data_IF_599966451150
#
_entry.id   IF_599966451150
#
_cell.length_a   1.000
_cell.length_b   1.000
_cell.length_c   1.000
_cell.angle_alpha   90.00
_cell.angle_beta   90.00
_cell.angle_gamma   90.00
#
_symmetry.space_group_name_H-M   'P 1'
#
loop_
_entity.id
_entity.type
_entity.pdbx_description
1 polymer ?
#
# COMPACT_ATOMS: atom_id res chain seq x y z
N UNK A 1 -5.75 -11.95 -19.38
CA UNK A 1 -5.16 -12.01 -18.12
C UNK A 1 -5.81 -11.63 -16.99
N UNK A 2 -6.98 -12.53 -16.26
CA UNK A 2 -7.67 -12.32 -15.50
C UNK A 2 -7.46 -11.70 -14.04
N UNK A 3 -7.32 -10.43 -13.87
CA UNK A 3 -6.63 -9.33 -12.60
C UNK A 3 -7.91 -9.46 -11.48
N UNK A 4 -7.40 -10.41 -10.48
CA UNK A 4 -8.36 -9.91 -9.20
C UNK A 4 -7.96 -8.88 -8.56
N UNK A 5 -9.29 -7.83 -8.46
CA UNK A 5 -9.14 -6.62 -7.59
C UNK A 5 -9.43 -7.07 -6.08
N UNK A 6 -9.18 -6.35 -5.39
CA UNK A 6 -9.72 -5.92 -3.73
C UNK A 6 -9.91 -4.79 -3.53
N UNK A 7 -10.92 -3.88 -3.80
CA UNK A 7 -10.85 -2.47 -3.77
C UNK A 7 -11.24 -1.94 -2.58
N UNK A 8 -10.78 -0.64 -2.04
CA UNK A 8 -11.72 -0.14 -0.82
C UNK A 8 -11.38 -0.91 0.67
N UNK A 9 -10.47 -1.51 1.14
CA UNK A 9 -9.69 -1.54 1.82
C UNK A 9 -9.60 -0.64 2.93
N UNK A 10 -10.08 0.05 3.59
CA UNK A 10 -10.16 0.74 4.55
C UNK A 10 -8.80 -0.05 6.01
N UNK A 11 -7.62 0.98 6.02
CA UNK A 11 -6.78 1.01 7.41
C UNK A 11 -6.93 1.74 8.71
N UNK A 12 -7.37 1.40 9.35
CA UNK A 12 -7.58 2.76 10.86
C UNK A 12 -7.05 2.37 11.52
N UNK A 13 -6.70 3.24 12.48
CA UNK A 13 -6.15 3.15 14.12
C UNK A 13 -6.95 2.52 15.29
N UNK A 14 -8.38 2.90 14.87
CA UNK A 14 -9.47 2.43 15.71
C UNK A 14 -9.69 1.38 15.84
N UNK A 15 -9.66 0.72 14.68
CA UNK A 15 -10.58 -0.27 14.07
C UNK A 15 -9.96 -1.33 13.20
N UNK A 16 -8.50 -1.58 13.02
CA UNK A 16 -7.60 -2.17 12.40
C UNK A 16 -7.00 -2.59 13.10
N UNK A 17 -7.01 -4.15 13.30
CA UNK A 17 -5.59 -5.27 14.10
C UNK A 17 -4.14 -4.65 14.04
N UNK A 18 -3.26 -4.08 15.33
CA UNK A 18 -1.86 -4.00 15.90
C UNK A 18 -0.73 -4.71 15.49
N UNK A 19 -0.26 -4.67 15.29
CA UNK A 19 1.40 -5.82 14.76
C UNK A 19 2.52 -4.67 15.13
N UNK A 20 3.71 -5.47 16.02
CA UNK A 20 4.73 -5.04 16.00
C UNK A 20 5.84 -5.73 14.71
N UNK A 21 5.80 -5.02 13.78
CA UNK A 21 6.46 -5.19 12.67
C UNK A 21 7.95 -4.65 13.22
N UNK A 22 8.69 -5.59 12.10
CA UNK A 22 10.15 -4.89 12.29
C UNK A 22 10.79 -3.46 11.71
N UNK A 23 9.74 -2.75 11.36
CA UNK A 23 9.62 -1.37 10.89
C UNK A 23 9.10 -0.03 12.10
N UNK A 24 8.34 -1.41 13.47
CA UNK A 24 7.52 -0.52 14.19
C UNK A 24 6.54 -1.28 14.39
N UNK A 25 5.44 -0.60 15.36
CA UNK A 25 4.12 -1.16 15.35
C UNK A 25 3.03 -0.36 14.39
N UNK A 26 2.44 -1.12 13.52
CA UNK A 26 1.55 -0.69 12.78
C UNK A 26 0.25 -1.36 12.42
N UNK A 27 -0.77 -0.66 12.23
CA UNK A 27 -2.34 -1.36 11.84
C UNK A 27 -1.66 -1.84 10.37
N UNK A 28 -2.71 -3.16 10.21
CA UNK A 28 -2.32 -4.35 9.04
C UNK A 28 -3.62 -4.46 8.89
N UNK A 29 -3.46 -5.23 7.82
CA UNK A 29 -4.91 -6.26 7.19
C UNK A 29 -4.45 -7.44 6.15
N UNK A 30 -4.77 -8.56 6.32
CA UNK A 30 -4.12 -9.81 6.17
C UNK A 30 -5.11 -10.30 4.57
N UNK A 31 -4.76 -10.86 3.88
CA UNK A 31 -5.41 -11.30 2.79
C UNK A 31 -4.54 -12.97 3.07
N UNK A 32 -5.63 -13.33 2.17
CA UNK A 32 -5.23 -15.11 1.42
C UNK A 32 -5.35 -14.79 0.16
N UNK A 33 -4.21 -15.04 -0.52
CA UNK A 33 -3.76 -14.94 -1.88
C UNK A 33 -4.68 -16.06 -2.27
N UNK A 34 -5.21 -15.91 -3.77
CA UNK A 34 -6.41 -16.83 -4.56
C UNK A 34 -5.19 -18.30 -4.95
N UNK A 35 -5.82 -19.18 -4.97
CA UNK A 35 -5.26 -20.26 -5.26
C UNK A 35 -4.50 -20.27 -6.64
N UNK A 36 -5.05 -19.52 -7.81
CA UNK A 36 -4.11 -19.13 -8.94
C UNK A 36 -2.74 -18.70 -8.45
N UNK A 37 -1.80 -18.69 -9.63
CA UNK A 37 -1.07 -18.14 -9.81
C UNK A 37 -0.45 -16.91 -9.95
N UNK A 38 -0.52 -15.89 -9.22
CA UNK A 38 -0.48 -14.31 -8.80
C UNK A 38 1.65 -14.35 -9.28
N UNK A 39 1.97 -13.52 -10.34
CA UNK A 39 3.13 -13.13 -10.00
C UNK A 39 3.13 -11.47 -9.62
N UNK A 40 2.17 -10.81 -9.52
CA UNK A 40 2.78 -9.62 -9.10
C UNK A 40 1.35 -8.91 -8.26
N UNK A 41 1.58 -7.82 -7.41
CA UNK A 41 0.48 -7.48 -6.53
C UNK A 41 0.76 -5.87 -6.83
N UNK A 42 -0.19 -5.28 -7.04
CA UNK A 42 -0.38 -3.61 -6.76
C UNK A 42 -1.25 -2.70 -6.20
N UNK A 43 -0.69 -2.32 -5.01
CA UNK A 43 -1.35 -1.58 -3.71
C UNK A 43 -1.57 -0.09 -4.41
N UNK A 44 -2.27 0.34 -4.82
CA UNK A 44 -3.27 1.49 -4.89
C UNK A 44 -3.38 2.62 -3.34
N UNK A 45 -3.18 3.58 -3.13
CA UNK A 45 -3.29 4.54 -2.06
C UNK A 45 -3.60 5.96 -2.73
N UNK A 46 -4.57 6.73 -1.81
CA UNK A 46 -5.51 7.66 -2.11
C UNK A 46 -5.02 8.94 -1.27
N UNK A 47 -4.21 10.39 -1.54
CA UNK A 47 -4.43 11.27 -0.93
C UNK A 47 -5.66 11.62 -0.24
N UNK A 48 -5.12 12.10 1.31
CA UNK A 48 -6.63 12.04 2.26
C UNK A 48 -7.42 13.37 1.79
N UNK A 49 -6.63 14.32 0.54
CA UNK A 49 -7.65 15.82 0.97
C UNK A 49 -6.99 15.95 -0.38
N UNK A 50 -7.78 17.16 -1.30
CA UNK A 50 -7.73 17.60 -2.51
C UNK A 50 -6.86 18.59 -1.86
N UNK A 51 -6.59 19.15 -1.16
CA UNK A 51 -6.00 20.32 -0.97
C UNK A 51 -4.75 20.50 -0.38
N UNK A 52 -3.53 20.35 -1.19
CA UNK A 52 -1.99 19.57 -0.76
C UNK A 52 -1.45 19.94 0.40
N UNK A 53 -2.04 21.21 0.29
CA UNK A 53 -1.04 21.86 1.64
C UNK A 53 -1.48 21.05 3.36
N UNK A 54 -2.58 20.29 2.84
CA UNK A 54 -3.60 19.72 3.98
C UNK A 54 -3.18 17.77 3.56
N UNK A 55 -2.94 17.66 2.65
CA UNK A 55 -2.95 16.05 1.92
C UNK A 55 -1.59 15.34 2.59
N UNK A 56 -2.39 13.92 3.16
CA UNK A 56 -1.09 13.14 3.67
C UNK A 56 -1.69 11.93 2.77
N UNK A 57 -1.02 10.77 2.82
CA UNK A 57 -0.74 9.75 1.69
C UNK A 57 -0.63 8.24 2.74
N UNK A 58 -1.23 7.97 2.78
CA UNK A 58 -0.62 5.98 3.34
C UNK A 58 -0.13 5.31 2.59
N UNK A 59 1.27 4.89 3.53
CA UNK A 59 2.36 4.56 2.46
C UNK A 59 2.29 3.24 3.00
N UNK A 60 1.76 1.86 1.85
CA UNK A 60 1.83 0.77 2.34
C UNK A 60 3.39 0.04 2.13
N UNK A 61 3.37 -1.21 3.07
CA UNK A 61 4.32 -2.30 3.38
C UNK A 61 3.30 -3.69 3.11
N UNK A 62 4.47 -4.55 2.21
CA UNK A 62 3.78 -5.87 1.94
C UNK A 62 4.61 -6.56 2.66
N UNK A 63 4.24 -7.47 3.43
CA UNK A 63 4.95 -9.09 4.41
C UNK A 63 3.74 -10.18 3.28
N UNK A 64 4.95 -10.89 2.74
CA UNK A 64 4.13 -12.85 2.16
C UNK A 64 4.78 -13.43 3.19
N UNK A 65 3.19 -14.13 2.91
CA UNK A 65 3.82 -15.64 3.94
C UNK A 65 3.01 -17.14 3.44
N UNK A 66 4.22 -17.62 4.21
CA UNK A 66 3.32 -19.30 3.58
C UNK A 66 2.70 -20.18 3.82
N UNK A 67 1.60 -20.94 3.48
CA UNK A 67 0.50 -22.08 4.27
C UNK A 67 1.18 -22.33 5.98
N UNK A 68 2.56 -21.81 6.20
CA UNK A 68 2.99 -22.59 7.56
C UNK A 68 2.87 -20.76 8.32
N UNK A 69 2.27 -19.97 7.91
CA UNK A 69 2.46 -18.42 8.38
C UNK A 69 4.37 -18.14 8.70
N UNK A 70 5.10 -18.42 8.11
CA UNK A 70 6.47 -18.50 7.88
C UNK A 70 6.51 -17.21 6.77
N UNK A 71 7.63 -16.40 6.73
CA UNK A 71 8.08 -15.43 5.96
C UNK A 71 8.26 -15.78 4.37
N UNK A 72 7.64 -16.08 3.59
CA UNK A 72 7.67 -16.21 2.02
C UNK A 72 8.86 -15.44 1.39
N UNK A 73 9.06 -14.70 1.64
CA UNK A 73 10.09 -13.30 1.36
C UNK A 73 10.08 -11.87 1.80
N UNK A 74 10.72 -11.31 1.63
CA UNK A 74 10.79 -9.84 1.73
C UNK A 74 10.28 -8.93 0.32
N UNK A 75 9.50 -9.13 0.22
CA UNK A 75 8.99 -7.93 -1.46
C UNK A 75 8.58 -6.66 -1.09
N UNK A 76 9.85 -5.98 -0.98
CA UNK A 76 9.91 -4.90 -1.05
C UNK A 76 9.27 -3.96 -2.20
N UNK A 77 7.97 -3.71 -1.20
CA UNK A 77 7.27 -2.95 -2.87
C UNK A 77 8.01 -1.27 -3.45
N UNK A 78 8.12 -1.56 -4.60
CA UNK A 78 8.60 -0.74 -5.46
C UNK A 78 8.23 0.89 -4.72
N UNK A 79 9.31 1.25 -5.13
CA UNK A 79 8.96 3.34 -4.91
C UNK A 79 7.54 3.42 -5.35
N UNK A 80 6.91 4.12 -4.37
CA UNK A 80 5.44 4.61 -4.77
C UNK A 80 5.36 5.38 -6.19
N UNK A 81 5.20 5.53 -7.44
CA UNK A 81 4.80 5.73 -8.24
C UNK A 81 3.79 6.72 -8.66
N UNK A 82 3.46 7.69 -8.56
CA UNK A 82 2.16 8.79 -9.16
C UNK A 82 1.41 8.21 -10.06
N UNK A 83 0.46 7.92 -10.28
CA UNK A 83 -0.95 7.00 -10.94
C UNK A 83 -1.89 8.80 -10.96
N UNK A 84 -2.50 8.55 -12.27
CA UNK A 84 -3.87 9.40 -12.56
C UNK A 84 -5.06 8.09 -13.37
N UNK A 85 -6.39 8.15 -12.27
CA UNK A 85 -7.44 7.21 -13.36
C UNK A 85 -8.59 8.57 -13.33
N UNK A 86 -8.87 8.45 -14.85
CA UNK A 86 -9.06 9.57 -15.06
C UNK A 86 -10.79 9.24 -14.47
N UNK A 87 -11.10 10.65 -13.96
CA UNK A 87 -12.00 11.05 -13.12
C UNK A 87 -12.27 10.34 -11.56
N UNK A 88 -11.15 9.99 -11.39
CA UNK A 88 -10.78 9.05 -9.73
C UNK A 88 -9.97 9.87 -9.29
N UNK A 89 -9.16 11.02 -9.56
CA UNK A 89 -7.86 11.57 -8.94
C UNK A 89 -6.74 11.11 -9.18
N UNK A 90 -5.58 11.94 -8.30
CA UNK A 90 -4.09 11.57 -8.49
C UNK A 90 -4.13 10.46 -7.07
N UNK A 91 -3.72 9.13 -7.41
CA UNK A 91 -3.42 8.10 -6.53
C UNK A 91 -2.00 7.39 -6.45
N UNK A 92 -1.46 6.81 -5.81
CA UNK A 92 0.18 6.58 -5.47
C UNK A 92 -0.34 5.03 -5.44
N UNK A 93 0.70 4.55 -6.43
CA UNK A 93 0.62 2.85 -6.39
C UNK A 93 2.21 2.56 -6.13
N UNK A 94 2.21 1.54 -5.51
CA UNK A 94 3.56 1.14 -5.21
C UNK A 94 3.11 -0.81 -5.71
N UNK A 95 4.36 -1.71 -6.54
CA UNK A 95 4.00 -3.04 -6.81
C UNK A 95 5.48 -3.73 -6.31
N UNK A 96 4.96 -4.84 -6.08
CA UNK A 96 6.17 -6.04 -5.84
C UNK A 96 5.57 -7.04 -6.26
N UNK A 97 6.56 -8.36 -6.50
CA UNK A 97 6.42 -9.23 -6.89
C UNK A 97 6.24 -10.09 -6.30
N UNK A 98 4.91 -11.22 -6.18
CA UNK A 98 4.30 -12.22 -5.34
C UNK A 98 5.50 -13.64 -5.30
N UNK A 99 5.70 -13.91 -4.18
CA UNK A 99 7.10 -14.82 -4.04
C UNK A 99 5.70 -16.21 -4.48
N UNK A 100 6.83 -17.25 -5.40
CA UNK A 100 5.92 -18.58 -5.52
C UNK A 100 4.98 -19.58 -4.86
N UNK A 101 5.76 -19.51 -3.49
CA UNK A 101 5.25 -19.88 -2.03
C UNK A 101 4.26 -19.22 -1.57
N UNK A 102 3.88 -17.70 -1.23
CA UNK A 102 3.17 -16.99 -0.78
C UNK A 102 1.72 -17.19 -1.00
N UNK A 103 1.02 -17.57 0.38
CA UNK A 103 0.09 -17.98 0.43
C UNK A 103 -1.52 -16.93 1.12
N UNK A 104 -0.37 -16.06 1.97
CA UNK A 104 -1.17 -14.99 2.51
C UNK A 104 -0.22 -13.66 2.47
N UNK A 105 -0.83 -12.45 2.26
CA UNK A 105 -0.45 -11.06 2.24
C UNK A 105 -0.69 -10.28 3.08
N UNK A 106 0.11 -9.23 4.14
CA UNK A 106 -0.08 -8.83 5.13
C UNK A 106 0.14 -7.40 4.43
N UNK A 107 -0.63 -6.10 4.61
CA UNK A 107 -0.74 -4.92 3.97
C UNK A 107 -0.61 -3.93 4.84
N UNK A 108 0.35 -3.30 5.62
CA UNK A 108 0.74 -2.50 7.04
C UNK A 108 1.24 -1.19 6.81
N UNK A 109 0.83 -0.23 7.59
CA UNK A 109 1.87 1.21 7.21
C UNK A 109 3.09 1.25 7.58
N UNK A 110 3.85 2.04 6.34
CA UNK A 110 5.12 2.02 6.94
C UNK A 110 5.52 3.22 8.03
N UNK A 111 6.80 2.74 8.34
CA UNK A 111 7.23 3.48 9.27
C UNK A 111 7.43 5.21 8.70
N UNK A 112 7.25 6.34 9.24
CA UNK A 112 7.69 7.85 8.87
C UNK A 112 9.27 7.57 8.80
N UNK A 113 9.94 6.89 9.93
CA UNK A 113 10.86 7.12 9.88
C UNK A 113 12.15 6.69 8.39
N UNK A 114 11.40 5.56 7.95
CA UNK A 114 12.28 4.54 6.78
C UNK A 114 11.74 4.55 5.98
N UNK A 115 10.54 6.31 5.22
CA UNK A 115 10.20 6.20 4.14
C UNK A 115 10.33 7.21 3.20
N UNK A 116 10.96 6.96 1.78
CA UNK A 116 11.01 7.90 1.22
C UNK A 116 9.92 9.40 1.11
N UNK A 117 10.45 10.69 1.16
CA UNK A 117 9.14 11.91 1.06
C UNK A 117 8.55 11.47 -0.45
N UNK A 118 7.77 11.80 -0.42
CA UNK A 118 6.60 11.61 -1.77
C UNK A 118 6.46 12.97 -2.07
N UNK A 119 6.13 13.87 -3.26
CA UNK A 119 6.45 14.88 -3.59
C UNK A 119 5.16 15.40 -4.70
N UNK A 120 3.97 15.98 -4.13
CA UNK A 120 3.14 15.96 -5.58
C UNK A 120 3.03 17.93 -5.63
N UNK A 121 2.67 17.90 -6.40
CA UNK A 121 2.51 19.66 -7.67
C UNK A 121 1.00 19.65 -7.54
N UNK A 122 0.95 21.38 -7.10
CA UNK A 122 -0.34 21.75 -7.47
C UNK A 122 -0.19 22.16 -8.93
N UNK A 123 -1.38 22.39 -9.74
CA UNK A 123 -1.70 23.05 -11.06
C UNK A 123 -0.75 24.06 -11.45
N UNK A 124 -0.77 25.03 -10.67
CA UNK A 124 0.80 25.74 -11.03
C UNK A 124 1.79 25.89 -10.47
N UNK A 125 1.74 24.44 -10.38
CA UNK A 125 3.61 24.15 -10.45
C UNK A 125 4.58 23.99 -9.11
N UNK A 126 3.57 24.16 -8.17
CA UNK A 126 3.88 24.35 -6.50
C UNK A 126 4.47 22.72 -6.35
N UNK A 127 5.29 22.84 -5.16
CA UNK A 127 6.07 21.63 -4.78
C UNK A 127 4.94 21.60 -3.77
N UNK A 128 4.76 20.29 -2.95
CA UNK A 128 4.03 19.84 -1.74
C UNK A 128 4.83 18.60 -1.21
N UNK A 129 5.20 18.80 -0.21
CA UNK A 129 6.28 17.37 0.53
C UNK A 129 4.61 16.48 0.96
N UNK A 130 3.98 15.25 0.88
CA UNK A 130 2.66 14.36 1.17
C UNK A 130 3.71 13.46 2.46
N UNK A 131 3.37 14.16 3.36
CA UNK A 131 3.13 13.65 4.66
C UNK A 131 2.87 12.38 4.86
N UNK A 132 3.49 10.90 5.58
CA UNK A 132 3.05 9.53 5.83
C UNK A 132 1.33 9.74 6.43
N UNK A 133 0.42 8.51 6.15
CA UNK A 133 -0.25 9.30 6.63
C UNK A 133 -0.58 7.25 7.45
N UNK A 134 -0.76 7.41 8.80
CA UNK A 134 -0.84 6.26 9.39
C UNK A 134 -2.58 5.05 9.33
N UNK A 135 -3.47 5.75 8.46
CA UNK A 135 -4.39 5.07 8.16
C UNK A 135 -4.89 5.75 6.56
N UNK A 136 -5.61 5.06 5.62
CA UNK A 136 -6.15 5.53 4.64
C UNK A 136 -6.64 4.06 3.70
N UNK A 137 -7.44 4.60 2.56
CA UNK A 137 -7.95 3.58 2.25
C UNK A 137 -7.11 2.98 0.96
N UNK A 138 -7.08 1.51 1.00
CA UNK A 138 -6.16 1.03 -0.42
C UNK A 138 -7.01 -0.05 -1.29
N UNK A 139 -6.55 -0.08 -2.28
CA UNK A 139 -7.03 -1.31 -3.05
C UNK A 139 -5.62 -2.19 -4.07
N UNK A 140 -5.61 -3.51 -3.67
CA UNK A 140 -4.99 -4.31 -4.16
C UNK A 140 -5.64 -4.84 -5.19
N UNK A 141 -4.63 -4.84 -6.14
CA UNK A 141 -4.52 -5.29 -7.67
C UNK A 141 -3.66 -6.64 -7.76
N UNK A 142 -4.11 -7.59 -8.01
CA UNK A 142 -3.23 -9.26 -8.24
C UNK A 142 -3.28 -9.37 -9.75
N UNK A 143 -2.08 -9.83 -10.38
CA UNK A 143 -1.99 -10.02 -11.59
C UNK A 143 -0.85 -11.09 -11.57
#
# INVERSE_FOLDING_TARGET
MNSTQVSGISISTGRSPTFDFPEGRSTFVAYKLPDVKVKSMTVETYVSSGWLPMATVFRPRALFLDAGFQEAGTSKLEPMKRAAKYLQGEYYQATADVPANATYVVIFGASSANTDRLVAYSENGSMYGLPNAYEGKISILLK
#
